data_IF_738437453186
#
_entry.id   IF_738437453186
#
_cell.length_a   1.000
_cell.length_b   1.000
_cell.length_c   1.000
_cell.angle_alpha   90.00
_cell.angle_beta   90.00
_cell.angle_gamma   90.00
#
_symmetry.space_group_name_H-M   'P 1'
#
loop_
_entity.id
_entity.type
_entity.pdbx_description
1 polymer ?
#
# COMPACT_ATOMS: atom_id res chain seq x y z
N UNK A 1 9.37 11.34 -13.15
CA UNK A 1 9.93 11.35 -11.12
C UNK A 1 11.02 10.87 -11.05
N UNK A 2 11.43 11.73 -10.32
CA UNK A 2 13.31 11.65 -9.54
C UNK A 2 13.21 10.37 -8.87
N UNK A 3 12.04 10.63 -7.88
CA UNK A 3 12.01 9.70 -6.54
C UNK A 3 10.63 10.04 -6.19
N UNK A 4 10.85 8.64 -5.51
CA UNK A 4 8.92 8.54 -4.07
C UNK A 4 9.71 7.85 -3.39
N UNK A 5 9.65 8.37 -2.14
CA UNK A 5 9.75 8.04 -0.62
C UNK A 5 8.46 8.03 0.14
N UNK A 6 8.90 6.36 1.02
CA UNK A 6 7.54 6.58 2.21
C UNK A 6 8.01 6.82 2.74
N UNK A 7 6.96 7.15 4.06
CA UNK A 7 7.47 7.30 5.29
C UNK A 7 7.95 5.87 6.12
N UNK A 8 7.17 4.68 6.00
CA UNK A 8 7.36 3.43 6.63
C UNK A 8 7.78 2.65 5.30
N UNK A 9 8.35 1.08 5.79
CA UNK A 9 8.78 0.20 5.24
C UNK A 9 7.43 -0.82 4.44
N UNK A 10 6.40 -0.34 5.52
CA UNK A 10 4.47 -0.55 5.20
C UNK A 10 4.42 -0.22 4.04
N UNK A 11 5.13 0.98 3.69
CA UNK A 11 4.24 1.42 1.97
C UNK A 11 5.33 1.00 0.95
N UNK A 12 5.00 0.96 -0.24
CA UNK A 12 5.51 0.58 -1.39
C UNK A 12 5.63 1.32 -2.18
N UNK A 13 5.64 2.26 -2.65
CA UNK A 13 5.82 3.12 -3.92
C UNK A 13 6.22 2.43 -5.39
N UNK A 14 5.38 2.45 -6.68
CA UNK A 14 6.06 2.51 -7.90
C UNK A 14 5.75 3.78 -8.82
N UNK A 15 6.52 3.97 -9.74
CA UNK A 15 6.42 5.16 -10.48
C UNK A 15 6.79 4.97 -11.79
N UNK A 16 6.47 5.23 -12.70
CA UNK A 16 6.98 5.40 -14.27
C UNK A 16 8.78 5.48 -14.13
N UNK A 17 8.89 4.78 -14.21
CA UNK A 17 10.73 4.92 -14.85
C UNK A 17 10.97 5.65 -16.36
N UNK A 18 10.04 5.76 -17.02
CA UNK A 18 10.28 6.89 -18.14
C UNK A 18 9.68 8.41 -17.86
N UNK A 19 10.38 9.27 -18.24
CA UNK A 19 9.95 10.58 -18.58
C UNK A 19 8.52 10.37 -18.51
N UNK A 20 7.66 11.81 -18.24
CA UNK A 20 6.31 12.33 -18.41
C UNK A 20 6.63 13.85 -19.47
N UNK A 21 5.80 13.60 -20.61
CA UNK A 21 6.28 14.45 -21.52
C UNK A 21 5.09 15.99 -20.85
N UNK A 22 5.20 17.22 -21.15
CA UNK A 22 4.68 18.02 -20.95
C UNK A 22 2.82 17.69 -21.72
N UNK A 23 1.75 17.59 -20.51
CA UNK A 23 0.88 17.86 -21.21
C UNK A 23 0.17 15.84 -21.12
N UNK A 24 1.07 15.05 -20.69
CA UNK A 24 0.99 13.59 -20.68
C UNK A 24 0.58 13.16 -19.18
N UNK A 25 -0.66 12.32 -18.97
CA UNK A 25 -0.69 11.71 -17.85
C UNK A 25 0.34 10.55 -17.35
N UNK A 26 0.37 10.30 -16.31
CA UNK A 26 1.22 9.09 -15.57
C UNK A 26 0.84 8.88 -14.16
N UNK A 27 1.23 7.25 -14.08
CA UNK A 27 0.55 7.01 -12.75
C UNK A 27 1.72 6.61 -11.77
N UNK A 28 1.33 6.99 -10.28
CA UNK A 28 1.92 6.31 -9.59
C UNK A 28 1.15 5.22 -8.47
N UNK A 29 1.86 4.25 -8.41
CA UNK A 29 0.76 3.21 -7.60
C UNK A 29 1.33 3.17 -6.56
N UNK A 30 0.67 2.75 -5.41
CA UNK A 30 1.59 3.07 -3.83
C UNK A 30 0.50 1.82 -3.44
N UNK A 31 1.37 0.57 -2.85
CA UNK A 31 1.05 -0.76 -2.05
C UNK A 31 1.31 -0.47 -0.56
N UNK A 32 0.40 -0.52 0.23
CA UNK A 32 0.96 -0.40 1.50
C UNK A 32 0.03 -2.34 2.16
N UNK A 33 0.95 -2.30 3.08
CA UNK A 33 1.09 -3.75 3.74
C UNK A 33 0.53 -3.64 5.35
N UNK A 34 -0.58 -3.94 5.62
CA UNK A 34 -1.32 -3.76 6.50
C UNK A 34 -1.11 -5.17 7.61
N UNK A 35 -0.08 -5.78 7.21
CA UNK A 35 -0.12 -7.21 8.25
C UNK A 35 0.71 -6.34 9.22
N UNK A 36 0.09 -7.37 10.63
CA UNK A 36 0.55 -6.44 11.78
C UNK A 36 0.43 -4.90 12.12
N UNK A 37 -0.66 -4.49 11.56
CA UNK A 37 -1.04 -2.47 12.05
C UNK A 37 -2.53 -3.13 12.50
N UNK A 38 -2.48 -2.18 13.52
CA UNK A 38 -3.96 -2.25 13.48
C UNK A 38 -4.38 -0.48 14.02
N UNK A 39 -5.48 0.06 13.53
CA UNK A 39 -6.10 1.25 14.26
C UNK A 39 -5.97 2.34 13.04
N UNK A 40 -5.59 3.46 12.68
CA UNK A 40 -5.57 4.65 11.84
C UNK A 40 -4.15 4.61 11.48
N UNK A 41 -3.82 4.49 10.44
CA UNK A 41 -3.07 4.59 9.43
C UNK A 41 -3.11 5.71 8.29
N UNK A 42 -1.76 6.68 8.85
CA UNK A 42 -1.68 7.88 7.47
C UNK A 42 -0.31 7.87 7.07
N UNK A 43 0.25 6.71 6.56
CA UNK A 43 1.91 6.92 5.87
C UNK A 43 1.87 8.15 4.67
N UNK A 44 2.92 8.72 5.02
CA UNK A 44 3.08 9.92 3.94
C UNK A 44 4.13 9.12 2.40
N UNK A 45 3.64 9.81 1.59
CA UNK A 45 4.72 9.30 0.33
C UNK A 45 4.77 10.66 -0.77
N UNK A 46 6.07 10.69 -0.24
CA UNK A 46 6.64 12.30 -0.69
C UNK A 46 7.24 11.83 -2.26
N UNK A 47 7.04 12.78 -3.13
CA UNK A 47 7.29 12.78 -4.45
C UNK A 47 7.86 13.81 -4.73
N UNK A 48 9.33 13.66 -5.20
CA UNK A 48 10.24 14.43 -5.76
C UNK A 48 10.41 14.70 -7.70
N UNK A 49 10.27 15.98 -8.12
CA UNK A 49 10.05 15.76 -9.48
C UNK A 49 10.96 16.93 -9.43
N UNK A 50 10.93 17.27 -11.23
CA UNK A 50 11.51 18.49 -12.41
C UNK A 50 10.36 19.56 -12.59
N UNK A 51 9.20 19.00 -12.11
CA UNK A 51 7.76 20.52 -12.17
C UNK A 51 8.01 20.86 -11.31
N UNK A 52 7.11 21.63 -11.33
CA UNK A 52 6.53 23.08 -10.10
C UNK A 52 5.70 22.37 -9.71
N UNK A 53 4.96 22.72 -8.40
CA UNK A 53 6.18 22.23 -7.14
C UNK A 53 6.83 21.37 -7.61
N UNK A 54 8.41 21.26 -7.09
CA UNK A 54 9.60 20.12 -7.08
C UNK A 54 8.85 19.15 -6.43
N UNK A 55 7.82 19.36 -5.13
CA UNK A 55 7.76 18.33 -4.14
C UNK A 55 6.38 18.09 -3.72
N UNK A 56 5.87 17.25 -4.06
CA UNK A 56 4.32 16.72 -4.03
C UNK A 56 4.39 15.47 -2.42
N UNK A 57 3.51 15.83 -1.60
CA UNK A 57 3.54 15.36 -0.30
C UNK A 57 1.85 14.60 -0.85
N UNK A 58 1.66 13.53 -0.67
CA UNK A 58 0.68 12.22 -0.97
C UNK A 58 0.55 12.07 0.71
N UNK A 59 -1.02 11.26 1.25
CA UNK A 59 -1.32 10.86 2.31
C UNK A 59 -2.30 9.93 2.03
N UNK A 60 -1.90 8.70 2.19
CA UNK A 60 -2.95 7.67 2.69
C UNK A 60 -3.63 7.96 3.86
N UNK A 61 -5.12 8.11 3.57
CA UNK A 61 -5.43 7.71 4.94
C UNK A 61 -6.12 6.93 5.41
N UNK A 62 -6.55 5.97 6.40
CA UNK A 62 -6.76 4.77 6.61
C UNK A 62 -7.39 3.81 7.48
N UNK A 63 -7.83 2.83 7.93
CA UNK A 63 -8.46 2.50 9.21
C UNK A 63 -8.12 1.12 8.90
N UNK A 64 -7.36 0.16 9.67
CA UNK A 64 -7.16 -1.26 9.55
C UNK A 64 -7.61 -1.53 10.89
N UNK A 65 -8.96 -2.72 10.07
CA UNK A 65 -9.60 -3.34 11.23
C UNK A 65 -8.65 -4.80 11.77
N UNK A 66 -9.37 -5.33 12.94
CA UNK A 66 -8.84 -6.71 13.09
C UNK A 66 -9.08 -7.30 12.03
N UNK A 67 -8.21 -8.67 11.73
CA UNK A 67 -8.77 -9.13 11.00
C UNK A 67 -10.04 -10.08 11.11
N UNK A 68 -11.04 -10.50 10.77
CA UNK A 68 -12.35 -10.82 10.66
C UNK A 68 -11.78 -12.56 10.89
N UNK A 69 -12.09 -13.20 11.84
CA UNK A 69 -11.65 -14.51 12.07
C UNK A 69 -12.53 -14.99 11.21
N UNK A 70 -12.07 -15.55 10.00
CA UNK A 70 -12.99 -16.43 8.92
C UNK A 70 -13.21 -17.77 9.37
N UNK A 71 -14.02 -18.21 9.92
CA UNK A 71 -14.46 -19.78 10.17
C UNK A 71 -14.56 -20.84 9.58
N UNK A 72 -13.94 -20.28 8.18
CA UNK A 72 -13.86 -21.40 6.81
C UNK A 72 -12.44 -22.44 7.43
N UNK A 73 -11.56 -21.67 7.98
CA UNK A 73 -10.31 -22.73 8.05
C UNK A 73 -10.41 -23.22 9.19
N UNK A 74 -12.07 -23.65 10.37
CA UNK A 74 -12.07 -24.40 10.86
C UNK A 74 -12.92 -25.65 10.04
N UNK A 75 -12.94 -25.74 9.25
CA UNK A 75 -14.25 -26.60 8.69
C UNK A 75 -13.26 -27.77 7.65
N UNK A 76 -12.02 -27.32 7.49
CA UNK A 76 -11.28 -28.09 6.75
C UNK A 76 -10.35 -29.27 7.70
N UNK A 77 -10.36 -28.59 9.13
CA UNK A 77 -9.35 -29.64 10.43
C UNK A 77 -10.42 -30.37 10.81
N UNK A 78 -11.98 -30.77 10.33
CA UNK A 78 -12.72 -31.50 10.93
C UNK A 78 -12.90 -32.54 10.24
N UNK A 79 -12.99 -32.65 8.75
CA UNK A 79 -12.88 -33.50 7.69
C UNK A 79 -11.98 -34.85 7.73
N UNK A 80 -10.76 -34.14 8.31
CA UNK A 80 -9.64 -35.11 8.50
C UNK A 80 -9.25 -35.76 9.51
N UNK A 81 -10.10 -35.95 10.67
CA UNK A 81 -9.99 -36.53 12.04
C UNK A 81 -11.15 -37.27 12.12
N UNK A 82 -12.48 -37.74 10.87
CA UNK A 82 -13.17 -38.62 11.33
C UNK A 82 -13.23 -39.97 10.13
N UNK A 83 -11.65 -40.22 9.86
CA UNK A 83 -11.65 -41.30 9.18
C UNK A 83 -10.59 -42.46 9.71
N UNK A 84 -10.02 -42.33 11.02
CA UNK A 84 -9.59 -43.64 11.78
C UNK A 84 -9.92 -44.23 12.56
#
# INVERSE_FOLDING_TARGET
IKEVRASCGCTQPSYPFLPILPGEEGAIGVRFDSKGKLGKQKPVITVVTNADPKIYKLFLDGFVDAPKENKDSLVSKKDSLSKK
#
